data_IF_161365670983
#
_entry.id   IF_161365670983
#
_cell.length_a   1.000
_cell.length_b   1.000
_cell.length_c   1.000
_cell.angle_alpha   90.00
_cell.angle_beta   90.00
_cell.angle_gamma   90.00
#
_symmetry.space_group_name_H-M   'P 1'
#
loop_
_entity.id
_entity.type
_entity.pdbx_description
1 polymer ?
#
# COMPACT_ATOMS: atom_id res chain seq x y z
N UNK A 1 7.15 3.95 3.47
CA UNK A 1 5.99 5.18 3.43
C UNK A 1 6.00 6.10 2.89
N UNK A 2 5.15 5.87 1.80
CA UNK A 2 4.63 7.37 1.24
C UNK A 2 3.29 8.10 1.77
N UNK A 3 3.08 9.08 1.42
CA UNK A 3 2.19 10.15 2.12
C UNK A 3 0.87 10.42 1.20
N UNK A 4 -0.63 10.06 1.60
CA UNK A 4 -0.87 9.85 0.20
C UNK A 4 -2.21 10.87 1.46
N UNK A 5 -3.18 10.95 0.48
CA UNK A 5 -4.48 11.68 1.23
C UNK A 5 -6.05 10.43 1.01
N UNK A 6 -6.26 10.29 1.78
CA UNK A 6 -7.17 9.39 2.34
C UNK A 6 -9.08 10.64 2.35
N UNK A 7 -9.71 10.71 1.18
CA UNK A 7 -11.01 10.93 1.34
C UNK A 7 -12.18 10.01 1.69
N UNK A 8 -12.59 10.44 2.53
CA UNK A 8 -14.16 10.00 3.62
C UNK A 8 -14.98 11.13 3.26
N UNK A 9 -15.99 10.36 1.89
CA UNK A 9 -16.66 10.88 0.90
C UNK A 9 -18.15 10.70 1.56
N UNK A 10 -19.52 11.13 0.39
CA UNK A 10 -20.13 10.77 -0.10
C UNK A 10 -20.66 10.36 -1.23
N UNK A 11 -21.15 8.81 -1.91
CA UNK A 11 -21.10 8.51 -3.30
C UNK A 11 -21.88 9.08 -3.85
N UNK A 12 -21.84 9.62 -5.50
CA UNK A 12 -21.99 10.45 -6.25
C UNK A 12 -23.57 10.84 -6.09
N UNK A 13 -24.50 9.79 -6.27
CA UNK A 13 -25.68 10.47 -6.01
C UNK A 13 -26.13 10.99 -4.67
N UNK A 14 -25.28 11.02 -3.50
CA UNK A 14 -25.90 11.31 -2.24
C UNK A 14 -24.97 13.04 -2.29
N UNK A 15 -23.97 12.75 -2.76
CA UNK A 15 -22.85 14.11 -3.16
C UNK A 15 -24.05 15.24 -3.92
N UNK A 16 -24.63 14.56 -4.99
CA UNK A 16 -25.78 15.50 -6.39
C UNK A 16 -26.47 15.61 -5.36
N UNK A 17 -26.98 14.86 -4.32
CA UNK A 17 -28.83 15.04 -3.42
C UNK A 17 -28.31 16.30 -2.26
N UNK A 18 -27.30 16.75 -1.95
CA UNK A 18 -26.27 17.47 -1.20
C UNK A 18 -26.72 18.49 -1.77
N UNK A 19 -25.66 18.86 -3.40
CA UNK A 19 -25.81 19.81 -4.21
C UNK A 19 -26.84 20.46 -4.39
N UNK A 20 -28.19 19.46 -4.41
CA UNK A 20 -29.60 19.83 -4.86
C UNK A 20 -30.43 20.61 -3.53
N UNK A 21 -29.47 20.77 -2.67
CA UNK A 21 -29.79 21.26 -1.26
C UNK A 21 -30.88 20.34 -0.54
N UNK A 22 -30.83 18.75 -0.80
CA UNK A 22 -31.52 17.70 0.16
C UNK A 22 -30.93 17.50 1.17
N UNK A 23 -31.56 17.46 2.21
CA UNK A 23 -31.53 16.61 3.44
C UNK A 23 -30.30 15.52 3.47
N UNK A 24 -29.48 15.48 3.71
CA UNK A 24 -28.21 14.13 3.78
C UNK A 24 -28.14 13.75 4.99
N UNK A 25 -28.95 12.77 6.06
CA UNK A 25 -28.63 12.60 7.29
C UNK A 25 -28.02 11.10 7.09
N UNK A 26 -27.51 10.61 8.54
CA UNK A 26 -26.44 10.77 9.03
C UNK A 26 -24.97 9.79 8.47
N UNK A 27 -23.76 10.32 8.68
CA UNK A 27 -22.16 9.69 7.89
C UNK A 27 -22.45 8.09 8.13
N UNK A 28 -23.61 7.09 8.17
CA UNK A 28 -23.06 6.07 8.25
C UNK A 28 -22.23 5.24 7.53
N UNK A 29 -20.97 4.18 8.63
CA UNK A 29 -20.03 4.26 7.47
C UNK A 29 -20.15 3.49 6.35
N UNK A 30 -20.68 2.32 5.86
CA UNK A 30 -21.13 2.00 4.58
C UNK A 30 -21.89 3.03 3.63
N UNK A 31 -22.15 3.88 3.86
CA UNK A 31 -22.88 5.02 3.06
C UNK A 31 -21.70 6.06 2.71
N UNK A 32 -20.43 5.91 2.95
CA UNK A 32 -19.29 6.56 2.46
C UNK A 32 -18.54 6.11 1.08
N UNK A 33 -18.10 6.83 0.53
CA UNK A 33 -17.37 7.07 -0.69
C UNK A 33 -15.87 6.87 0.37
N UNK A 34 -14.99 6.12 -0.33
CA UNK A 34 -13.32 6.21 -0.04
C UNK A 34 -12.52 5.85 -1.25
N UNK A 35 -11.89 7.48 -0.98
CA UNK A 35 -10.76 7.36 -2.38
C UNK A 35 -9.66 7.79 -1.85
N UNK A 36 -8.55 7.16 -2.12
CA UNK A 36 -7.13 7.63 -1.62
C UNK A 36 -6.29 8.02 -2.98
N UNK A 37 -6.23 9.62 -2.81
CA UNK A 37 -5.26 10.24 -3.50
C UNK A 37 -3.62 10.74 -3.22
N UNK A 38 -2.72 10.71 -4.45
CA UNK A 38 -1.48 10.55 -4.13
C UNK A 38 -1.01 12.14 -4.98
N UNK A 39 -0.35 13.48 -3.89
CA UNK A 39 -0.20 14.44 -4.17
C UNK A 39 0.75 14.01 -5.38
N UNK A 40 0.74 15.10 -5.97
CA UNK A 40 2.03 15.89 -7.52
C UNK A 40 3.18 15.44 -6.90
N UNK A 41 4.14 14.71 -7.17
CA UNK A 41 5.73 15.20 -6.38
C UNK A 41 5.69 13.89 -5.84
N UNK A 42 4.84 13.06 -4.90
CA UNK A 42 5.40 12.06 -4.06
C UNK A 42 5.26 10.65 -5.37
N UNK A 43 6.75 10.55 -5.60
CA UNK A 43 6.46 9.05 -6.21
C UNK A 43 6.32 8.24 -5.01
N UNK A 44 5.77 7.23 -5.55
CA UNK A 44 5.49 6.07 -4.64
C UNK A 44 6.63 5.38 -4.38
N UNK A 45 7.37 4.43 -3.58
CA UNK A 45 8.82 3.95 -3.04
C UNK A 45 7.86 2.35 -3.16
N UNK A 46 8.45 1.29 -3.37
CA UNK A 46 8.65 0.05 -3.34
C UNK A 46 9.28 -1.15 -4.19
N UNK A 47 9.15 -2.23 -4.01
CA UNK A 47 9.70 -3.50 -4.28
C UNK A 47 8.68 -4.19 -5.47
N UNK A 48 8.47 -4.67 -6.54
CA UNK A 48 7.71 -5.41 -7.00
C UNK A 48 8.53 -6.57 -7.44
N UNK A 49 7.76 -7.79 -7.44
CA UNK A 49 8.51 -9.46 -7.95
C UNK A 49 8.94 -9.37 -8.82
N UNK A 50 10.11 -9.25 -9.53
CA UNK A 50 10.27 -9.42 -10.72
C UNK A 50 10.04 -10.87 -11.49
N UNK A 51 9.07 -10.17 -12.81
CA UNK A 51 8.50 -11.35 -13.74
C UNK A 51 8.83 -11.95 -14.20
N UNK A 52 10.51 -11.54 -15.05
CA UNK A 52 11.46 -12.14 -15.74
C UNK A 52 12.54 -12.97 -15.29
N UNK A 53 13.08 -14.68 -15.52
CA UNK A 53 14.12 -15.28 -15.27
C UNK A 53 15.39 -15.10 -14.93
N UNK A 54 15.46 -15.10 -13.75
CA UNK A 54 16.87 -14.91 -13.05
C UNK A 54 17.91 -15.83 -13.02
N UNK A 55 19.20 -15.46 -13.91
CA UNK A 55 20.44 -16.25 -14.22
C UNK A 55 21.58 -15.58 -13.45
N UNK A 56 22.30 -16.85 -12.68
CA UNK A 56 23.98 -16.44 -12.23
C UNK A 56 24.60 -17.43 -12.42
N UNK A 57 25.80 -16.99 -13.02
CA UNK A 57 26.52 -18.62 -13.53
C UNK A 57 26.70 -19.06 -14.29
N UNK A 58 25.26 -19.34 -15.05
CA UNK A 58 24.80 -19.69 -16.18
C UNK A 58 23.39 -21.12 -15.35
N UNK A 59 23.47 -20.93 -13.99
CA UNK A 59 22.50 -21.19 -13.41
C UNK A 59 20.84 -20.67 -12.95
N UNK A 60 20.27 -21.34 -12.98
CA UNK A 60 18.76 -20.39 -12.33
C UNK A 60 18.74 -20.23 -10.67
N UNK A 61 18.41 -18.61 -10.95
CA UNK A 61 18.28 -18.63 -9.49
C UNK A 61 17.21 -17.86 -8.79
N UNK A 62 16.02 -19.07 -8.93
CA UNK A 62 14.64 -18.61 -8.85
C UNK A 62 14.17 -19.26 -7.20
N UNK A 63 13.04 -18.50 -6.57
CA UNK A 63 12.43 -18.51 -5.64
C UNK A 63 10.83 -19.40 -6.48
N UNK A 64 11.19 -20.88 -6.66
CA UNK A 64 9.74 -21.33 -7.03
C UNK A 64 9.03 -21.55 -5.73
N UNK A 65 7.26 -20.19 -5.52
CA UNK A 65 7.12 -20.79 -4.32
C UNK A 65 6.04 -21.89 -4.25
N UNK A 66 6.35 -22.42 -5.79
CA UNK A 66 5.38 -23.83 -5.85
C UNK A 66 6.22 -25.33 -5.57
N UNK A 67 7.34 -25.01 -5.17
CA UNK A 67 8.63 -25.86 -4.70
C UNK A 67 9.54 -25.35 -3.29
N UNK A 68 8.72 -25.89 -2.30
CA UNK A 68 8.65 -25.83 -1.47
C UNK A 68 9.92 -26.41 -0.85
N UNK A 69 11.20 -26.54 -1.31
CA UNK A 69 12.36 -26.64 -0.48
C UNK A 69 13.65 -26.00 -1.51
N UNK A 70 13.32 -25.48 -2.77
CA UNK A 70 14.23 -24.69 -3.59
C UNK A 70 14.78 -24.04 -3.34
N UNK A 71 14.23 -23.10 -2.58
CA UNK A 71 14.49 -21.40 -2.29
C UNK A 71 16.40 -21.49 -2.06
N UNK A 72 16.98 -20.88 -2.56
CA UNK A 72 18.71 -20.70 -2.69
C UNK A 72 18.64 -20.39 -0.96
N UNK A 73 19.35 -20.84 -0.51
CA UNK A 73 19.84 -20.29 1.05
C UNK A 73 20.88 -19.85 1.31
N UNK A 74 21.03 -18.42 1.83
CA UNK A 74 22.07 -17.95 1.89
C UNK A 74 22.03 -16.48 0.58
N UNK A 75 20.99 -15.96 -0.05
CA UNK A 75 20.86 -15.16 -0.33
C UNK A 75 19.74 -13.63 0.47
N UNK A 76 19.60 -14.07 1.72
CA UNK A 76 18.90 -13.05 2.52
C UNK A 76 19.80 -11.72 2.15
N UNK A 77 18.56 -10.76 2.03
CA UNK A 77 19.17 -8.99 1.42
C UNK A 77 20.32 -9.23 0.53
N UNK A 78 20.53 -10.42 -0.54
CA UNK A 78 21.59 -9.95 -1.29
C UNK A 78 21.02 -8.97 -2.30
N UNK A 79 21.42 -8.18 -2.91
CA UNK A 79 21.47 -7.30 -3.92
C UNK A 79 21.95 -7.76 -5.59
N UNK A 80 21.45 -7.56 -6.55
CA UNK A 80 22.02 -8.44 -7.47
C UNK A 80 21.78 -7.87 -8.79
N UNK A 81 22.07 -7.46 -10.06
CA UNK A 81 22.13 -6.74 -11.37
C UNK A 81 21.23 -7.80 -12.43
N UNK A 82 20.29 -8.15 -12.52
CA UNK A 82 19.87 -8.81 -13.53
C UNK A 82 18.90 -8.18 -15.06
N UNK A 83 19.15 -8.32 -15.97
CA UNK A 83 18.10 -7.60 -16.90
C UNK A 83 18.94 -6.10 -17.01
N UNK A 84 19.97 -5.82 -16.65
CA UNK A 84 20.22 -4.45 -16.41
C UNK A 84 19.29 -3.63 -15.26
N UNK A 85 19.03 -4.10 -14.48
CA UNK A 85 18.10 -3.48 -13.21
C UNK A 85 18.82 -4.46 -11.79
N UNK A 86 18.95 -3.20 -10.91
CA UNK A 86 19.37 -3.85 -9.07
C UNK A 86 18.16 -4.41 -8.87
N UNK A 87 17.84 -5.75 -8.75
CA UNK A 87 17.13 -6.30 -8.03
C UNK A 87 17.52 -7.13 -6.32
N UNK A 88 16.78 -7.19 -5.59
CA UNK A 88 17.15 -7.51 -4.02
C UNK A 88 16.23 -8.47 -3.78
N UNK A 89 16.93 -9.66 -3.14
CA UNK A 89 15.91 -10.65 -3.01
C UNK A 89 15.85 -10.65 -1.08
N UNK A 90 14.22 -11.07 -1.28
CA UNK A 90 13.28 -11.02 -0.33
C UNK A 90 13.14 -12.51 0.30
N UNK A 91 13.16 -13.15 0.71
CA UNK A 91 12.25 -13.83 2.00
C UNK A 91 11.04 -14.04 1.82
N UNK A 92 10.39 -15.49 0.99
CA UNK A 92 8.91 -15.68 0.49
C UNK A 92 8.98 -15.03 -0.60
N UNK A 93 9.41 -13.79 -1.30
CA UNK A 93 9.05 -13.54 -2.79
C UNK A 93 10.13 -12.99 -4.19
N UNK A 94 11.16 -14.12 -3.07
CA UNK A 94 12.13 -14.13 -4.33
C UNK A 94 13.26 -12.80 -4.81
N UNK A 95 13.35 -12.63 -5.90
CA UNK A 95 14.04 -11.24 -6.49
C UNK A 95 12.92 -10.21 -6.95
N UNK A 96 13.69 -9.24 -6.13
CA UNK A 96 12.03 -7.97 -6.17
C UNK A 96 13.46 -6.79 -7.56
N UNK A 97 12.35 -5.99 -7.66
CA UNK A 97 12.80 -4.64 -8.20
C UNK A 97 12.19 -3.73 -7.58
N UNK A 98 13.10 -2.23 -7.68
CA UNK A 98 12.35 -1.00 -7.14
C UNK A 98 11.03 -0.63 -7.88
N UNK A 99 10.21 -0.48 -7.03
CA UNK A 99 8.95 0.17 -8.28
C UNK A 99 8.67 2.14 -7.78
N UNK A 100 8.56 2.66 -8.82
CA UNK A 100 8.78 3.64 -9.69
C UNK A 100 7.47 4.56 -9.86
N UNK A 101 6.55 4.81 -9.05
CA UNK A 101 5.10 4.88 -9.17
C UNK A 101 4.35 5.36 -8.57
N UNK A 102 2.67 5.22 -8.47
CA UNK A 102 1.88 5.47 -7.32
C UNK A 102 1.37 4.60 -7.54
N UNK A 103 1.40 3.48 -6.34
CA UNK A 103 1.35 2.02 -5.71
C UNK A 103 -0.51 2.10 -5.75
N UNK A 104 -1.14 2.77 -5.50
CA UNK A 104 -2.62 2.83 -5.46
C UNK A 104 -3.45 2.84 -6.21
N UNK A 105 -2.63 3.24 -7.57
CA UNK A 105 -2.78 3.08 -8.93
C UNK A 105 -2.62 1.54 -9.66
N UNK A 106 -2.23 1.07 -9.00
CA UNK A 106 -1.32 -0.23 -9.30
C UNK A 106 -2.09 -1.95 -8.35
N UNK A 107 -2.28 -1.47 -7.04
CA UNK A 107 -2.98 -2.79 -6.47
C UNK A 107 -4.25 -2.29 -5.75
N UNK A 108 -5.01 -3.27 -5.13
CA UNK A 108 -6.42 -2.75 -4.50
C UNK A 108 -5.46 -2.51 -3.14
N UNK A 109 -5.93 -1.34 -2.65
CA UNK A 109 -5.63 -1.24 -0.87
C UNK A 109 -6.57 -1.63 0.27
N UNK A 110 -6.28 -1.91 1.14
CA UNK A 110 -6.81 -1.77 2.55
C UNK A 110 -7.38 -0.46 3.32
N UNK A 111 -8.33 -0.45 3.77
CA UNK A 111 -8.59 0.30 4.58
C UNK A 111 -7.78 0.97 5.77
N UNK A 112 -7.76 2.12 6.59
CA UNK A 112 -7.10 2.06 7.77
C UNK A 112 -7.95 1.04 8.72
N UNK A 113 -7.32 0.72 9.96
CA UNK A 113 -8.36 0.17 10.96
C UNK A 113 -8.82 1.34 11.68
N UNK A 114 -10.40 0.81 11.56
CA UNK A 114 -11.03 2.35 12.56
C UNK A 114 -11.53 3.40 11.97
N UNK A 115 -11.55 3.10 10.48
CA UNK A 115 -11.93 3.96 9.50
C UNK A 115 -13.38 3.93 9.61
N UNK A 116 -14.48 3.54 10.17
CA UNK A 116 -15.67 3.46 10.47
C UNK A 116 -16.01 4.81 11.40
N UNK A 117 -14.97 4.95 12.30
CA UNK A 117 -15.29 5.78 13.26
C UNK A 117 -14.36 7.48 12.99
N UNK A 118 -14.27 7.63 11.86
CA UNK A 118 -13.85 9.37 11.28
C UNK A 118 -14.83 9.55 10.69
N UNK A 119 -15.10 11.26 10.69
CA UNK A 119 -15.96 11.50 9.71
C UNK A 119 -15.95 11.65 8.39
N UNK A 120 -16.70 12.58 7.54
CA UNK A 120 -16.80 12.97 6.28
C UNK A 120 -15.17 13.72 6.62
N UNK A 121 -14.44 13.48 5.43
CA UNK A 121 -12.97 14.71 5.16
C UNK A 121 -11.97 14.30 4.54
N UNK A 122 -11.06 14.88 4.72
CA UNK A 122 -9.67 14.06 4.58
C UNK A 122 -8.59 14.58 5.29
N UNK A 123 -7.96 13.09 5.50
CA UNK A 123 -7.10 12.49 5.95
C UNK A 123 -5.57 12.24 5.54
N UNK A 124 -4.78 12.63 6.36
CA UNK A 124 -3.28 12.10 5.82
C UNK A 124 -3.06 10.65 6.17
N UNK A 125 -2.71 9.62 5.35
CA UNK A 125 -2.31 8.13 5.48
C UNK A 125 -0.66 8.10 4.85
N UNK A 126 -0.35 7.47 5.52
CA UNK A 126 0.80 6.56 5.19
C UNK A 126 1.02 5.03 4.31
N UNK A 127 1.18 4.87 3.45
CA UNK A 127 0.99 3.82 2.75
C UNK A 127 2.39 2.75 3.33
N UNK A 128 1.95 1.00 4.04
CA UNK A 128 3.20 0.32 4.28
C UNK A 128 2.47 -0.73 3.06
N UNK A 129 3.21 -1.21 1.90
CA UNK A 129 2.63 -2.33 1.14
C UNK A 129 4.06 -3.22 1.05
N UNK A 130 3.37 -4.58 0.51
CA UNK A 130 4.26 -5.67 0.33
C UNK A 130 3.95 -6.19 -1.01
N UNK A 131 4.49 -6.08 -2.20
CA UNK A 131 3.85 -6.90 -3.60
C UNK A 131 3.04 -6.22 -3.89
N UNK A 132 1.76 -6.89 -4.25
CA UNK A 132 0.43 -6.75 -4.73
C UNK A 132 -0.32 -6.22 -3.41
N UNK A 133 -0.25 -6.11 -2.72
CA UNK A 133 -1.00 -5.57 -1.25
C UNK A 133 -0.78 -4.46 -0.34
N UNK A 134 -1.23 -3.31 -0.19
CA UNK A 134 -0.90 -2.27 0.62
C UNK A 134 -2.50 -1.87 1.76
N UNK A 135 -1.56 -1.62 2.60
CA UNK A 135 -2.21 -1.12 3.39
C UNK A 135 -2.01 0.00 3.55
N UNK A 136 -3.24 1.05 4.66
CA UNK A 136 -3.26 2.43 4.53
C UNK A 136 -3.28 2.33 5.92
N UNK A 137 -2.68 3.39 6.88
CA UNK A 137 -2.53 3.55 8.11
C UNK A 137 -2.94 5.68 8.26
N UNK A 138 -3.55 5.50 9.07
CA UNK A 138 -3.89 7.27 9.60
C UNK A 138 -2.47 7.89 10.08
N UNK A 139 -1.94 8.58 8.93
CA UNK A 139 -0.26 9.34 9.55
C UNK A 139 -0.70 10.52 11.10
N UNK A 140 -0.16 10.10 11.59
CA UNK A 140 -0.14 10.88 13.42
C UNK A 140 -0.93 10.53 13.98
N UNK A 141 -0.91 9.39 14.20
CA UNK A 141 -2.01 8.77 15.68
C UNK A 141 -0.69 8.49 16.65
N UNK A 142 -0.36 9.46 16.94
CA UNK A 142 0.65 9.23 18.10
C UNK A 142 -0.14 8.46 19.39
N UNK A 143 0.34 7.82 19.66
CA UNK A 143 -0.58 6.75 21.55
C UNK A 143 -0.74 7.97 22.31
N UNK A 144 -1.96 8.28 22.39
CA UNK A 144 -2.12 9.22 23.41
C UNK A 144 -1.86 8.56 24.57
N UNK A 145 -0.48 8.54 25.33
CA UNK A 145 -0.22 8.28 26.31
C UNK A 145 -1.37 9.10 27.13
N UNK A 146 -2.38 8.48 27.62
CA UNK A 146 -3.16 8.30 28.85
C UNK A 146 -2.28 7.91 29.67
N UNK A 147 -1.31 8.79 30.46
CA UNK A 147 -0.86 8.65 31.84
C UNK A 147 -1.83 9.20 32.63
N UNK A 148 -2.41 7.42 33.25
CA UNK A 148 -2.97 7.58 34.33
C UNK A 148 -2.39 8.40 35.43
N UNK A 149 -3.02 9.34 35.60
CA UNK A 149 -2.30 10.11 36.70
C UNK A 149 -2.63 9.74 38.11
N UNK A 150 -1.92 8.72 38.83
CA UNK A 150 -2.24 8.25 40.23
C UNK A 150 -2.46 9.10 41.52
#
# INVERSE_FOLDING_TARGET
>A
MSHHILIIGLDADREAARRQGEAVFPEHPDERSYTLMCPDGNGCKGFLRCGEPHWFGGVPVEHDINQDSSAPRGYENEEREFHGVTHLWREGWGWTVPYEGCIVNYVNWEYPTGIAQYPIGEYDVEDEWIDDSCWVEFANVRPSIITAAS
#
